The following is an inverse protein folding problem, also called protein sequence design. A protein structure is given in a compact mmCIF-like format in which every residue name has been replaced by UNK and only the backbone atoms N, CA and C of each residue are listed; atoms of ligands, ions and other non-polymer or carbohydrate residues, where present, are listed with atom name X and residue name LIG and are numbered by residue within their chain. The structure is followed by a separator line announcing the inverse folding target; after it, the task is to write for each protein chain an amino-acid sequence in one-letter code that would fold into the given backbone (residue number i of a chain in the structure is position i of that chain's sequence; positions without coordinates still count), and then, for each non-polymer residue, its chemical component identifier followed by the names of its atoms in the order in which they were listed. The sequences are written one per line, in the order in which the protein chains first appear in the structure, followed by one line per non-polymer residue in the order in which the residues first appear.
data_IF_565398182849
#
_entry.id   IF_565398182849
#
_cell.length_a   1.000
_cell.length_b   1.000
_cell.length_c   1.000
_cell.angle_alpha   90.00
_cell.angle_beta   90.00
_cell.angle_gamma   90.00
#
_symmetry.space_group_name_H-M   'P 1'
#
loop_
_entity.id
_entity.type
_entity.pdbx_description
1 polymer ?
#
# COMPACT_ATOMS: atom_id res chain seq x y z
N UNK A 1 17.19 8.40 -7.70
CA UNK A 1 16.90 8.98 -6.31
C UNK A 1 15.22 8.87 -6.62
N UNK A 2 15.06 8.73 -4.93
CA UNK A 2 13.42 8.74 -4.77
C UNK A 2 12.57 9.86 -4.86
N UNK A 3 11.94 10.17 -5.59
CA UNK A 3 11.32 11.25 -6.46
C UNK A 3 9.74 11.12 -5.92
N UNK A 4 9.06 12.42 -5.66
CA UNK A 4 8.11 12.41 -5.02
C UNK A 4 6.93 11.88 -6.45
N UNK A 5 7.32 11.25 -7.20
CA UNK A 5 6.61 10.40 -8.50
C UNK A 5 6.42 9.10 -8.18
N UNK A 6 7.94 8.95 -7.62
CA UNK A 6 7.68 7.06 -7.03
C UNK A 6 7.28 7.09 -5.81
N UNK A 7 7.51 8.31 -4.71
CA UNK A 7 5.99 8.08 -3.67
C UNK A 7 4.48 8.61 -3.83
N UNK A 8 4.17 8.81 -4.67
CA UNK A 8 2.58 9.11 -5.26
C UNK A 8 2.19 7.96 -6.13
N UNK A 9 3.52 7.26 -6.67
CA UNK A 9 3.07 5.73 -7.46
C UNK A 9 2.91 5.00 -6.53
N UNK A 10 4.14 4.74 -5.36
CA UNK A 10 3.49 3.75 -4.34
C UNK A 10 2.03 4.16 -3.54
N UNK A 11 2.12 5.02 -3.46
CA UNK A 11 0.10 5.30 -2.86
C UNK A 11 -0.40 4.97 -3.31
N UNK A 12 -0.68 5.48 -5.16
CA UNK A 12 -1.67 4.67 -5.85
C UNK A 12 -1.42 3.72 -5.71
N UNK A 13 -0.35 2.54 -5.91
CA UNK A 13 -0.28 1.36 -5.77
C UNK A 13 -0.89 0.70 -4.42
N UNK A 14 -0.74 1.14 -3.49
CA UNK A 14 -0.84 0.93 -2.23
C UNK A 14 -2.78 0.90 -2.09
N UNK A 15 -3.50 2.14 -2.72
CA UNK A 15 -4.57 2.32 -2.44
C UNK A 15 -5.52 1.49 -3.58
N UNK A 16 -4.63 0.74 -4.10
CA UNK A 16 -5.32 0.36 -5.55
C UNK A 16 -5.17 -1.23 -4.84
N UNK A 17 -4.55 -1.75 -4.16
CA UNK A 17 -4.70 -2.74 -3.35
C UNK A 17 -5.17 -2.64 -2.56
N UNK A 18 -5.34 -2.28 -1.13
CA UNK A 18 -6.67 -2.14 -0.80
C UNK A 18 -8.02 -1.95 -0.99
N UNK A 19 -8.21 -1.34 -1.79
CA UNK A 19 -9.80 -1.13 -2.27
C UNK A 19 -9.95 -2.51 -2.96
N UNK A 20 -8.88 -3.22 -3.56
CA UNK A 20 -9.21 -4.29 -4.28
C UNK A 20 -9.35 -5.50 -2.98
N UNK A 21 -8.82 -5.41 -2.35
CA UNK A 21 -9.08 -6.61 -0.94
C UNK A 21 -10.14 -6.15 -0.11
N UNK A 22 -10.65 -4.47 0.05
CA UNK A 22 -11.77 -4.09 0.60
C UNK A 22 -13.19 -4.51 0.33
N UNK A 23 -13.20 -4.39 -0.76
CA UNK A 23 -14.63 -5.21 -1.64
C UNK A 23 -15.19 -5.86 -0.99
N UNK A 24 -13.99 -7.27 -1.24
CA UNK A 24 -14.18 -8.50 -1.35
C UNK A 24 -14.56 -8.79 0.35
N UNK A 25 -14.01 -8.09 0.67
CA UNK A 25 -14.14 -7.90 2.73
C UNK A 25 -15.68 -7.43 3.29
N UNK A 26 -15.93 -6.60 2.48
CA UNK A 26 -17.33 -6.26 2.59
C UNK A 26 -18.45 -6.69 2.25
N UNK A 27 -18.49 -7.55 0.84
CA UNK A 27 -19.56 -8.91 0.61
C UNK A 27 -18.95 -9.77 1.56
N UNK A 28 -18.05 -10.03 1.89
CA UNK A 28 -17.92 -11.75 3.15
C UNK A 28 -18.85 -11.35 4.28
N UNK A 29 -18.17 -9.67 4.97
CA UNK A 29 -18.26 -9.66 6.36
C UNK A 29 -19.35 -9.01 6.69
N UNK A 30 -19.61 -7.85 5.39
CA UNK A 30 -20.63 -7.01 6.10
C UNK A 30 -22.08 -7.19 5.33
N UNK A 31 -22.03 -8.60 4.32
CA UNK A 31 -23.70 -8.42 3.64
C UNK A 31 -23.48 -7.57 2.29
N UNK A 32 -22.57 -6.89 1.98
CA UNK A 32 -22.78 -6.29 0.17
C UNK A 32 -22.62 -7.08 -0.24
N UNK A 33 -23.43 -6.53 -1.99
CA UNK A 33 -23.85 -6.87 -3.30
C UNK A 33 -22.69 -7.66 -3.38
N UNK A 34 -22.49 -9.11 -4.16
CA UNK A 34 -22.02 -9.44 -4.65
C UNK A 34 -20.82 -8.70 -6.26
N UNK A 35 -21.73 -7.75 -6.47
CA UNK A 35 -21.03 -6.88 -7.85
C UNK A 35 -20.49 -5.88 -7.19
N UNK A 36 -20.29 -6.07 -5.97
CA UNK A 36 -18.32 -5.25 -5.63
C UNK A 36 -17.61 -5.76 -5.69
N UNK A 37 -17.21 -7.25 -6.43
CA UNK A 37 -16.60 -8.00 -6.75
C UNK A 37 -15.54 -7.22 -8.14
N UNK A 38 -16.36 -6.66 -9.10
CA UNK A 38 -15.94 -6.40 -10.19
C UNK A 38 -15.12 -5.02 -9.92
N UNK A 39 -15.44 -4.02 -9.59
CA UNK A 39 -14.67 -3.14 -8.86
C UNK A 39 -13.55 -3.09 -8.36
N UNK A 40 -13.80 -4.72 -7.92
CA UNK A 40 -12.36 -4.87 -6.36
C UNK A 40 -11.48 -6.13 -8.04
N UNK A 41 -11.96 -6.37 -8.89
CA UNK A 41 -11.16 -7.06 -9.49
C UNK A 41 -10.69 -6.39 -10.85
N UNK A 42 -11.14 -4.72 -10.74
CA UNK A 42 -10.41 -3.83 -11.54
C UNK A 42 -9.42 -3.14 -10.73
N UNK A 43 -9.47 -3.21 -9.60
CA UNK A 43 -8.84 -2.53 -8.47
C UNK A 43 -7.45 -3.06 -8.17
N UNK A 44 -7.45 -4.63 -8.45
CA UNK A 44 -6.25 -5.50 -8.29
C UNK A 44 -5.70 -5.34 -9.46
N UNK A 45 -6.23 -5.92 -10.77
CA UNK A 45 -5.36 -5.33 -12.15
C UNK A 45 -4.47 -4.18 -11.95
N UNK A 46 -5.43 -3.43 -11.83
CA UNK A 46 -4.67 -2.15 -11.53
C UNK A 46 -3.48 -1.91 -10.59
N UNK A 47 -3.59 -2.61 -9.69
CA UNK A 47 -2.58 -2.86 -8.69
C UNK A 47 -1.24 -3.08 -9.41
N UNK A 48 -1.86 -4.24 -9.76
CA UNK A 48 -0.43 -5.36 -10.54
C UNK A 48 0.16 -4.69 -11.67
N UNK A 49 -0.88 -4.04 -12.49
CA UNK A 49 -0.30 -3.25 -13.74
C UNK A 49 0.77 -2.08 -12.76
N UNK A 50 0.48 -1.37 -11.73
CA UNK A 50 1.37 0.08 -11.00
C UNK A 50 2.55 -0.39 -10.87
N UNK A 51 2.75 -1.63 -9.96
CA UNK A 51 3.87 -2.17 -9.60
C UNK A 51 4.52 -2.35 -10.87
N UNK A 52 4.20 -2.42 -11.89
CA UNK A 52 5.22 -2.88 -12.97
C UNK A 52 5.78 -1.69 -13.29
N UNK A 53 5.79 -0.69 -13.59
CA UNK A 53 5.94 0.94 -13.56
C UNK A 53 6.91 1.27 -12.83
N UNK A 54 7.57 1.13 -11.19
CA UNK A 54 8.64 0.96 -10.74
C UNK A 54 9.80 0.37 -11.49
N UNK A 55 11.13 1.54 -11.65
CA UNK A 55 12.16 1.60 -12.66
C UNK A 55 13.17 0.22 -11.53
N UNK A 56 13.29 0.39 -10.24
CA UNK A 56 13.80 -0.50 -9.70
C UNK A 56 14.00 -1.94 -9.65
N UNK A 57 14.53 -2.78 -8.87
CA UNK A 57 14.71 -4.25 -8.96
C UNK A 57 13.17 -4.46 -8.40
N UNK A 58 12.43 -5.38 -8.64
CA UNK A 58 11.55 -5.86 -8.06
C UNK A 58 11.47 -6.38 -6.60
N UNK A 59 12.75 -6.71 -6.32
CA UNK A 59 12.27 -7.23 -4.93
C UNK A 59 12.81 -6.07 -4.21
N UNK A 60 13.36 -4.89 -4.52
CA UNK A 60 13.65 -3.32 -3.73
C UNK A 60 12.20 -2.67 -3.93
N UNK A 61 11.71 -2.86 -5.26
CA UNK A 61 10.43 -2.08 -5.18
C UNK A 61 9.35 -2.38 -4.18
N UNK A 62 9.17 -4.28 -4.04
CA UNK A 62 8.18 -4.59 -2.90
C UNK A 62 8.58 -4.40 -1.59
N UNK A 63 9.89 -4.66 -1.14
CA UNK A 63 10.37 -4.15 0.15
C UNK A 63 10.01 -2.86 0.28
N UNK A 64 9.93 -1.55 -0.67
CA UNK A 64 9.91 -0.20 -0.49
C UNK A 64 8.56 -0.45 -0.09
N UNK A 65 7.82 -0.59 -0.94
CA UNK A 65 6.38 -0.91 -0.91
C UNK A 65 5.67 -0.96 -0.10
N UNK A 66 6.35 -1.64 0.82
CA UNK A 66 5.58 -2.26 2.24
C UNK A 66 5.52 -1.55 3.11
N UNK A 67 6.79 -0.86 3.28
CA UNK A 67 6.70 0.19 3.94
C UNK A 67 5.64 1.62 3.51
N UNK A 68 5.55 1.93 2.38
CA UNK A 68 4.73 2.94 2.14
C UNK A 68 3.15 2.23 2.28
N UNK A 69 2.82 0.98 2.38
CA UNK A 69 1.92 0.30 2.92
C UNK A 69 1.67 0.36 3.70
N UNK A 70 1.88 0.21 4.53
CA UNK A 70 1.95 -0.11 5.76
C UNK A 70 1.36 1.28 6.57
N UNK A 71 2.11 2.66 6.25
CA UNK A 71 1.81 4.08 6.62
C UNK A 71 0.19 3.90 5.31
N UNK A 72 -0.05 3.78 4.54
CA UNK A 72 -1.10 3.88 3.81
C UNK A 72 -2.56 2.96 4.75
N UNK A 73 -2.08 1.87 4.68
CA UNK A 73 -2.93 1.22 6.05
C UNK A 73 -3.57 1.84 7.10
N UNK A 74 -2.21 2.64 7.72
CA UNK A 74 -2.57 3.29 8.85
C UNK A 74 -3.52 4.13 8.81
N UNK A 75 -3.69 5.28 8.01
CA UNK A 75 -4.38 6.35 7.19
C UNK A 75 -6.04 5.60 6.85
N UNK A 76 -5.74 4.80 6.49
CA UNK A 76 -6.92 3.86 6.24
C UNK A 76 -7.74 3.20 7.29
N UNK A 77 -7.02 2.98 8.20
CA UNK A 77 -7.30 2.47 9.44
C UNK A 77 -8.14 3.68 10.09
N UNK A 78 -7.59 5.11 10.02
CA UNK A 78 -8.14 6.08 10.83
C UNK A 78 -9.43 6.91 10.22
N UNK A 79 -9.06 6.74 8.47
CA UNK A 79 -9.97 7.84 7.68
C UNK A 79 -11.38 6.55 7.49
N UNK A 80 -11.21 5.70 6.84
CA UNK A 80 -12.35 4.56 6.30
C UNK A 80 -12.60 4.00 7.20
N UNK A 81 -12.06 2.57 8.41
CA UNK A 81 -12.67 2.18 9.18
C UNK A 81 -13.04 3.07 10.54
N UNK A 82 -12.58 4.29 10.89
CA UNK A 82 -12.59 5.30 11.84
C UNK A 82 -12.59 4.45 12.85
N UNK A 83 -11.08 3.88 12.87
CA UNK A 83 -10.22 3.63 14.22
C UNK A 83 -9.08 4.61 14.56
N UNK A 84 -8.78 5.26 15.63
CA UNK A 84 -7.92 6.00 15.83
C UNK A 84 -6.88 5.04 16.31
N UNK A 85 -5.52 5.51 15.44
CA UNK A 85 -4.46 4.51 15.71
C UNK A 85 -3.82 4.85 16.93
N UNK A 86 -3.55 3.39 17.61
CA UNK A 86 -2.75 4.00 18.82
C UNK A 86 -1.51 4.58 18.47
N UNK A 87 -0.57 4.10 19.97
CA UNK A 87 0.48 4.45 19.90
C UNK A 87 1.39 3.50 19.21
N UNK A 88 0.97 1.92 19.66
CA UNK A 88 1.46 0.52 18.89
C UNK A 88 1.31 0.86 17.49
N UNK A 89 0.31 1.50 16.91
CA UNK A 89 0.44 1.27 15.14
C UNK A 89 1.22 2.22 14.64
N UNK A 90 1.24 3.45 15.52
CA UNK A 90 2.07 4.37 14.87
C UNK A 90 3.83 4.28 15.22
N UNK A 91 4.07 3.84 15.95
CA UNK A 91 5.54 2.59 16.27
C UNK A 91 5.43 1.81 15.64
N UNK A 92 4.47 0.95 14.97
CA UNK A 92 5.25 0.05 13.74
C UNK A 92 4.86 0.36 12.72
N UNK A 93 4.59 1.46 12.35
CA UNK A 93 4.62 1.99 11.04
C UNK A 93 5.90 3.49 10.87
N UNK A 94 5.91 3.94 11.90
CA UNK A 94 7.91 4.31 11.90
C UNK A 94 8.50 3.68 11.67
N UNK A 95 8.39 2.09 12.40
CA UNK A 95 9.68 1.29 12.19
C UNK A 95 10.06 0.64 10.67
N UNK A 96 8.58 0.81 9.85
CA UNK A 96 8.59 0.00 8.61
C UNK A 96 9.06 1.02 7.76
N UNK A 97 8.95 2.13 8.11
CA UNK A 97 8.87 3.45 6.92
C UNK A 97 10.40 3.46 7.11
N UNK A 98 11.23 3.58 8.52
CA UNK A 98 12.64 3.63 8.87
C UNK A 98 13.55 2.39 7.83
N UNK A 99 12.56 1.16 7.84
CA UNK A 99 13.50 0.22 7.11
C UNK A 99 13.07 0.18 5.53
N UNK A 100 12.01 0.65 5.41
CA UNK A 100 12.04 1.26 3.83
C UNK A 100 12.87 1.94 3.58
N UNK A 101 12.98 3.13 4.31
CA UNK A 101 14.01 4.06 3.94
C UNK A 101 15.42 4.07 3.90
N UNK A 102 15.79 2.78 4.89
CA UNK A 102 16.94 2.42 4.57
C UNK A 102 17.21 1.65 3.51
N UNK A 103 16.20 0.32 3.01
CA UNK A 103 16.31 -0.26 1.19
C UNK A 103 16.63 1.20 0.48
N UNK A 104 15.71 1.70 0.06
CA UNK A 104 15.59 2.87 -0.99
C UNK A 104 16.53 3.75 -0.76
N UNK A 105 17.43 4.22 0.17
CA UNK A 105 18.81 5.60 -0.06
C UNK A 105 20.15 4.82 0.36
N UNK A 106 19.80 3.69 1.34
CA UNK A 106 21.65 3.00 1.13
C UNK A 106 22.32 3.14 -0.13
N UNK A 107 23.38 3.27 -0.05
CA UNK A 107 24.80 3.59 -0.68
C UNK A 107 24.84 1.74 -1.58
N UNK A 108 24.87 2.13 -2.77
CA UNK A 108 25.01 0.77 -3.46
C UNK A 108 25.83 0.62 -4.73
N UNK A 109 26.55 -0.34 -4.34
CA UNK A 109 27.37 -0.58 -6.08
C UNK A 109 26.86 -0.39 -6.85
N UNK A 110 26.92 -0.19 -8.59
CA UNK A 110 26.05 0.13 -9.57
C UNK A 110 25.76 -1.47 -9.67
#
# INVERSE_FOLDING_TARGET
MFEIKTVALFIATAIAEIVGCYLPYLWLHKGAPAWVLAPAAVSLALFVWLLTLHPAAAGRVYAAYGGVYVATAIFWLWAVDGIRPTWWDLTGAAVAIAGMAIIMFAPRPA
#
